data_IF_648569613228
#
_entry.id   IF_648569613228
#
_cell.length_a   1.000
_cell.length_b   1.000
_cell.length_c   1.000
_cell.angle_alpha   90.00
_cell.angle_beta   90.00
_cell.angle_gamma   90.00
#
_symmetry.space_group_name_H-M   'P 1'
#
loop_
_entity.id
_entity.type
_entity.pdbx_description
1 polymer ?
#
# COMPACT_ATOMS: atom_id res chain seq x y z
N UNK A 1 -21.48 4.52 0.21
CA UNK A 1 -22.05 4.58 -0.29
C UNK A 1 -23.11 3.10 -0.73
N UNK A 2 -22.49 2.53 -1.33
CA UNK A 2 -23.41 0.84 -1.18
C UNK A 2 -24.01 0.82 -0.16
N UNK A 3 -23.49 0.75 1.02
CA UNK A 3 -24.62 0.66 2.15
C UNK A 3 -25.58 1.70 2.60
N UNK A 4 -25.50 2.83 2.24
CA UNK A 4 -26.54 3.87 2.24
C UNK A 4 -26.86 4.59 3.68
N UNK A 5 -25.44 4.66 4.14
CA UNK A 5 -24.60 5.87 4.97
C UNK A 5 -24.20 6.82 4.89
N UNK A 6 -23.93 7.07 3.37
CA UNK A 6 -23.58 8.07 2.98
C UNK A 6 -23.44 8.22 1.96
N UNK A 7 -24.13 9.31 0.75
CA UNK A 7 -24.36 9.88 -0.36
C UNK A 7 -23.13 10.47 -1.11
N UNK A 8 -22.22 10.53 -0.31
CA UNK A 8 -20.62 11.34 -0.55
C UNK A 8 -19.71 10.70 0.16
N UNK A 9 -19.02 10.54 -0.43
CA UNK A 9 -17.24 9.94 0.66
C UNK A 9 -16.32 10.49 0.48
N UNK A 10 -15.79 11.58 0.42
CA UNK A 10 -14.04 12.22 0.22
C UNK A 10 -13.07 10.90 0.99
N UNK A 11 -12.51 10.45 -0.01
CA UNK A 11 -11.01 9.56 0.29
C UNK A 11 -9.84 10.63 0.57
N UNK A 12 -9.12 10.31 1.08
CA UNK A 12 -7.80 11.12 1.25
C UNK A 12 -6.89 10.03 1.99
N UNK A 13 -5.96 10.04 0.83
CA UNK A 13 -4.99 9.14 0.90
C UNK A 13 -3.40 10.46 1.69
N UNK A 14 -2.97 10.37 2.51
CA UNK A 14 -1.96 11.20 2.51
C UNK A 14 -0.54 10.62 3.78
N UNK A 15 0.76 10.51 3.17
CA UNK A 15 1.62 9.79 4.06
C UNK A 15 2.95 10.62 3.75
N UNK A 16 3.83 10.39 5.45
CA UNK A 16 4.63 11.37 5.04
C UNK A 16 5.96 10.37 5.94
N UNK A 17 6.99 9.33 4.73
CA UNK A 17 7.65 8.39 4.47
C UNK A 17 8.72 8.82 5.22
N UNK A 18 9.51 10.18 4.75
CA UNK A 18 10.63 10.82 4.66
C UNK A 18 11.07 10.88 5.75
N UNK A 19 10.16 10.97 6.57
CA UNK A 19 10.82 10.73 8.42
C UNK A 19 10.91 9.86 9.06
N UNK A 20 10.53 8.45 8.31
CA UNK A 20 10.96 7.03 8.47
C UNK A 20 11.71 6.32 7.64
N UNK A 21 12.32 6.93 7.04
CA UNK A 21 13.35 6.23 6.19
C UNK A 21 14.82 6.89 6.66
N UNK A 22 15.80 5.34 6.63
CA UNK A 22 17.17 5.94 6.80
C UNK A 22 17.66 6.39 5.07
N UNK A 23 18.38 7.75 5.28
CA UNK A 23 18.55 8.05 4.22
C UNK A 23 19.93 7.62 3.34
N UNK A 24 20.86 6.92 4.28
CA UNK A 24 22.14 5.94 4.61
C UNK A 24 21.46 4.69 3.81
N UNK A 25 20.35 3.78 4.12
CA UNK A 25 19.68 2.68 3.58
C UNK A 25 19.35 2.93 1.86
N UNK A 26 20.63 2.57 0.99
CA UNK A 26 20.12 2.83 -0.69
C UNK A 26 19.01 1.45 -0.75
N UNK A 27 18.11 0.52 0.09
CA UNK A 27 17.32 -0.28 -0.35
C UNK A 27 15.87 0.64 0.36
N UNK A 28 16.07 1.49 0.70
CA UNK A 28 15.06 2.13 0.74
C UNK A 28 14.45 3.37 0.83
N UNK A 29 15.83 4.24 0.93
CA UNK A 29 16.03 5.89 1.16
C UNK A 29 15.21 6.15 -0.69
N UNK A 30 15.08 5.76 -1.55
CA UNK A 30 14.58 6.11 -2.71
C UNK A 30 13.04 5.76 -3.32
N UNK A 31 12.94 4.77 -2.50
CA UNK A 31 11.94 4.13 -2.75
C UNK A 31 10.07 4.33 -2.14
N UNK A 32 10.30 5.53 -1.20
CA UNK A 32 9.62 5.56 -0.04
C UNK A 32 9.54 6.71 -0.44
N UNK A 33 8.43 7.64 -0.60
CA UNK A 33 8.30 9.49 -0.74
C UNK A 33 7.08 9.52 0.20
N UNK A 34 6.74 11.43 0.27
CA UNK A 34 5.94 11.21 0.76
C UNK A 34 4.88 12.37 -0.30
N UNK A 35 3.84 12.26 0.02
CA UNK A 35 2.24 12.30 -0.93
C UNK A 35 1.16 12.55 -0.19
N UNK A 36 0.39 13.30 -0.88
CA UNK A 36 -0.85 12.94 -0.58
C UNK A 36 -2.31 13.25 -2.33
N UNK A 37 -3.43 12.64 -1.71
CA UNK A 37 -4.30 12.78 -2.95
C UNK A 37 -5.74 12.74 -2.08
N UNK A 38 -6.21 12.98 -2.96
CA UNK A 38 -8.12 13.07 -2.68
C UNK A 38 -8.96 12.83 -3.46
N UNK A 39 -10.25 12.24 -3.63
CA UNK A 39 -10.87 12.21 -4.12
C UNK A 39 -12.43 11.41 -4.11
N UNK A 40 -13.47 12.79 -4.24
CA UNK A 40 -14.76 12.52 -3.78
C UNK A 40 -15.52 11.64 -4.91
N UNK A 41 -16.21 10.66 -3.83
CA UNK A 41 -16.88 9.34 -4.45
C UNK A 41 -18.05 9.63 -3.93
N UNK A 42 -19.29 9.24 -5.26
CA UNK A 42 -20.64 9.80 -4.83
C UNK A 42 -20.70 8.65 -6.26
N UNK A 43 -22.40 8.77 -6.10
CA UNK A 43 -23.63 8.08 -6.53
C UNK A 43 -22.97 8.26 -8.47
N UNK A 44 -23.61 7.52 -9.13
CA UNK A 44 -23.37 6.95 -10.68
C UNK A 44 -24.77 6.20 -11.28
N UNK A 45 -25.01 6.56 -12.34
CA UNK A 45 -25.74 5.76 -13.06
C UNK A 45 -25.27 4.91 -13.67
N UNK A 46 -24.28 4.49 -13.70
CA UNK A 46 -23.25 3.82 -14.48
C UNK A 46 -22.05 3.29 -13.58
N UNK A 47 -22.27 1.95 -13.15
CA UNK A 47 -20.88 1.61 -12.04
C UNK A 47 -19.44 2.03 -12.32
N UNK A 48 -19.13 2.59 -11.95
CA UNK A 48 -17.41 2.41 -12.46
C UNK A 48 -16.76 2.39 -10.98
N UNK A 49 -17.37 1.58 -10.02
CA UNK A 49 -16.55 0.99 -9.15
C UNK A 49 -16.92 -0.38 -9.01
N UNK A 50 -15.65 -1.57 -9.66
CA UNK A 50 -15.82 -2.95 -9.34
C UNK A 50 -16.32 -3.39 -8.24
N UNK A 51 -16.39 -4.91 -7.68
CA UNK A 51 -15.66 -5.83 -7.01
C UNK A 51 -14.53 -5.54 -6.03
N UNK A 52 -14.82 -5.39 -4.84
CA UNK A 52 -13.43 -5.04 -3.93
C UNK A 52 -12.55 -6.81 -3.83
N UNK A 53 -11.51 -7.17 -3.68
CA UNK A 53 -10.80 -8.73 -3.50
C UNK A 53 -9.89 -8.06 -2.47
N UNK A 54 -9.72 -8.97 -1.52
CA UNK A 54 -8.85 -8.83 -0.50
C UNK A 54 -7.74 -10.27 -0.56
N UNK A 55 -6.68 -9.48 -0.14
CA UNK A 55 -5.88 -10.59 0.53
C UNK A 55 -4.75 -10.19 1.92
N UNK A 56 -4.32 -11.31 2.28
CA UNK A 56 -2.91 -10.82 3.34
C UNK A 56 -2.29 -11.96 3.15
N UNK A 57 -0.85 -12.05 4.14
CA UNK A 57 -0.16 -13.13 4.18
C UNK A 57 0.40 -12.76 5.69
N UNK A 58 0.47 -13.47 6.33
CA UNK A 58 0.87 -13.17 7.29
C UNK A 58 2.22 -13.50 8.24
N UNK A 59 2.74 -14.64 7.23
CA UNK A 59 3.88 -15.70 6.62
C UNK A 59 5.11 -14.09 6.41
N UNK A 60 4.52 -13.16 5.40
CA UNK A 60 5.70 -12.25 5.10
C UNK A 60 5.86 -11.08 6.39
N UNK A 61 5.83 -11.12 7.25
CA UNK A 61 5.75 -10.42 8.48
C UNK A 61 7.08 -9.41 8.24
N UNK A 62 8.05 -10.24 8.35
CA UNK A 62 9.42 -9.90 8.37
C UNK A 62 10.12 -9.15 7.04
N UNK A 63 9.30 -8.60 5.89
CA UNK A 63 9.54 -8.46 4.27
C UNK A 63 9.76 -7.26 4.27
N UNK A 64 8.57 -6.39 5.33
CA UNK A 64 8.86 -4.85 5.71
C UNK A 64 8.11 -4.84 7.02
N UNK A 65 9.41 -3.94 7.80
CA UNK A 65 9.35 -3.61 9.14
C UNK A 65 9.71 -2.74 9.80
N UNK A 66 9.43 -2.30 11.16
CA UNK A 66 10.62 -1.24 11.43
C UNK A 66 11.70 -1.78 12.18
N UNK A 67 13.19 -1.00 12.36
CA UNK A 67 13.92 -1.26 12.35
C UNK A 67 13.82 -1.34 14.49
N UNK A 68 13.23 -0.87 15.17
CA UNK A 68 12.74 -0.91 16.81
C UNK A 68 11.12 -0.30 16.52
N UNK A 69 11.40 -0.13 17.89
CA UNK A 69 9.88 0.11 18.61
C UNK A 69 10.28 1.45 18.85
N UNK A 70 9.33 2.39 18.93
CA UNK A 70 8.72 4.03 19.47
C UNK A 70 9.16 3.26 21.28
N UNK A 71 8.52 3.33 21.71
CA UNK A 71 9.11 3.09 23.17
C UNK A 71 10.42 2.78 23.41
N UNK A 72 11.48 2.09 22.71
CA UNK A 72 12.59 2.55 22.75
C UNK A 72 13.41 3.83 22.94
N UNK A 73 12.85 4.91 22.40
CA UNK A 73 13.02 6.41 22.38
C UNK A 73 12.57 6.94 23.60
N UNK A 74 12.11 6.49 24.49
CA UNK A 74 11.76 6.48 25.87
C UNK A 74 12.75 6.38 27.04
N UNK A 75 13.80 5.92 26.61
CA UNK A 75 14.53 4.97 27.12
C UNK A 75 15.47 6.02 28.03
N UNK A 76 15.80 6.78 29.36
CA UNK A 76 16.74 7.56 29.74
C UNK A 76 17.87 7.65 29.52
N UNK A 77 18.37 6.50 28.69
CA UNK A 77 20.05 6.31 28.54
C UNK A 77 20.17 7.20 27.03
N UNK A 78 19.15 7.43 26.26
CA UNK A 78 19.46 7.80 25.38
C UNK A 78 20.06 7.24 24.53
N UNK A 79 20.44 5.91 24.12
CA UNK A 79 21.05 4.98 23.20
C UNK A 79 20.34 4.63 22.19
N UNK A 80 19.20 4.66 22.30
CA UNK A 80 17.63 4.29 21.44
C UNK A 80 18.07 4.96 20.05
N UNK A 81 18.47 4.62 18.63
CA UNK A 81 18.11 4.78 17.52
C UNK A 81 16.95 4.90 16.90
N UNK A 82 16.39 5.79 16.51
CA UNK A 82 15.44 6.29 16.05
C UNK A 82 14.63 5.34 14.55
N UNK A 83 13.16 4.29 14.95
CA UNK A 83 12.90 3.66 14.04
C UNK A 83 13.07 3.80 12.41
N UNK A 84 13.36 2.92 11.80
CA UNK A 84 13.29 3.47 10.27
C UNK A 84 13.00 2.54 9.88
N UNK A 85 12.37 2.11 8.77
CA UNK A 85 11.67 1.29 8.17
C UNK A 85 12.95 0.16 7.70
N UNK A 86 12.18 -0.76 7.43
CA UNK A 86 13.67 -1.57 6.56
C UNK A 86 12.31 -2.90 5.91
N UNK A 87 13.62 -2.84 4.93
CA UNK A 87 12.66 -4.40 3.42
C UNK A 87 13.64 -5.15 3.19
N UNK A 88 13.18 -6.57 3.35
CA UNK A 88 13.90 -7.08 2.19
C UNK A 88 13.28 -7.23 0.81
N UNK A 89 13.89 -6.43 0.07
CA UNK A 89 13.11 -5.84 -1.49
C UNK A 89 13.15 -6.79 -2.67
N UNK A 90 13.86 -8.08 -2.26
CA UNK A 90 13.85 -9.08 -3.06
C UNK A 90 12.54 -9.88 -2.80
N UNK A 91 12.32 -9.98 -1.64
CA UNK A 91 11.72 -11.01 -1.03
C UNK A 91 10.27 -10.31 -1.36
N UNK A 92 10.36 -8.84 -1.05
CA UNK A 92 8.86 -8.15 -0.99
C UNK A 92 8.79 -8.18 -2.62
N UNK A 93 9.54 -8.02 -3.91
CA UNK A 93 9.26 -8.27 -5.45
C UNK A 93 8.46 -9.40 -5.66
N UNK A 94 9.32 -10.47 -5.27
CA UNK A 94 8.78 -11.85 -5.92
C UNK A 94 7.37 -11.92 -5.19
N UNK A 95 7.34 -12.07 -4.07
CA UNK A 95 5.80 -11.82 -3.21
C UNK A 95 4.64 -11.01 -4.40
N UNK A 96 5.33 -10.14 -4.47
CA UNK A 96 4.05 -8.40 -4.80
C UNK A 96 3.72 -9.03 -6.53
N UNK A 97 4.63 -9.72 -7.13
CA UNK A 97 4.45 -10.10 -8.60
C UNK A 97 3.71 -11.21 -8.94
N UNK A 98 3.60 -12.42 -7.93
CA UNK A 98 2.52 -13.38 -8.00
C UNK A 98 1.27 -12.91 -7.51
N UNK A 99 1.28 -12.36 -5.96
CA UNK A 99 0.13 -11.69 -5.75
C UNK A 99 -0.68 -10.81 -6.32
N UNK A 100 -0.30 -9.64 -6.72
CA UNK A 100 -0.65 -8.93 -7.35
C UNK A 100 -1.26 -9.82 -8.94
N UNK A 101 -0.57 -10.12 -9.32
CA UNK A 101 -1.26 -10.91 -10.54
C UNK A 101 -2.44 -11.62 -10.24
N UNK A 102 -2.47 -12.12 -9.52
CA UNK A 102 -3.50 -13.67 -8.86
C UNK A 102 -4.78 -12.41 -7.97
N UNK A 103 -4.35 -11.22 -7.87
CA UNK A 103 -5.73 -10.62 -6.89
C UNK A 103 -6.13 -10.09 -8.37
N UNK A 104 -5.32 -9.30 -8.89
CA UNK A 104 -5.87 -8.82 -9.91
C UNK A 104 -6.65 -9.53 -10.75
N UNK A 105 -6.18 -10.75 -11.29
CA UNK A 105 -7.02 -11.58 -12.25
C UNK A 105 -8.94 -12.10 -11.23
N UNK A 106 -8.54 -12.47 -9.64
CA UNK A 106 -9.83 -12.37 -9.02
C UNK A 106 -10.58 -10.85 -9.55
N UNK A 107 -10.01 -10.20 -9.15
CA UNK A 107 -10.63 -8.74 -9.30
C UNK A 107 -11.27 -8.68 -10.94
N UNK A 108 -10.72 -9.27 -12.02
CA UNK A 108 -11.63 -9.45 -13.32
C UNK A 108 -12.65 -10.02 -13.38
N UNK A 109 -12.40 -11.41 -12.62
CA UNK A 109 -13.32 -12.41 -12.67
C UNK A 109 -14.85 -12.12 -12.10
N UNK A 110 -14.27 -11.67 -11.03
CA UNK A 110 -15.79 -10.87 -9.99
C UNK A 110 -16.00 -9.78 -10.74
N UNK A 111 -15.44 -9.04 -11.45
CA UNK A 111 -16.21 -7.67 -12.17
C UNK A 111 -16.91 -8.69 -13.88
N UNK A 112 -16.84 -9.84 -14.37
CA UNK A 112 -17.10 -10.41 -15.30
C UNK A 112 -16.41 -9.63 -16.42
N UNK A 113 -15.30 -9.23 -16.62
CA UNK A 113 -14.29 -8.62 -17.43
C UNK A 113 -13.24 -9.37 -17.64
N UNK A 114 -12.41 -9.04 -19.04
CA UNK A 114 -11.28 -9.93 -19.40
C UNK A 114 -10.20 -8.53 -18.96
N UNK A 115 -8.89 -8.37 -19.11
CA UNK A 115 -7.99 -8.28 -19.02
C UNK A 115 -7.52 -7.01 -20.40
N UNK A 116 -8.32 -7.83 -21.70
CA UNK A 116 -7.78 -6.54 -22.90
C UNK A 116 -9.15 -5.81 -22.81
N UNK A 117 -10.07 -5.86 -22.05
CA UNK A 117 -10.77 -4.47 -21.52
C UNK A 117 -10.68 -3.32 -20.85
N UNK A 118 -9.36 -3.67 -20.10
CA UNK A 118 -9.13 -2.71 -19.61
C UNK A 118 -8.14 -1.82 -20.26
N UNK A 119 -8.24 0.03 -20.38
CA UNK A 119 -7.57 0.48 -20.75
C UNK A 119 -6.17 1.00 -20.11
N UNK A 120 -6.03 0.57 -18.92
CA UNK A 120 -5.01 0.57 -17.99
C UNK A 120 -4.93 0.09 -17.12
N UNK A 121 -3.79 -1.02 -16.12
CA UNK A 121 -3.33 -1.98 -14.99
C UNK A 121 -2.59 0.12 -14.05
N UNK A 122 -2.95 0.19 -13.03
CA UNK A 122 -2.66 0.86 -12.38
C UNK A 122 -2.25 0.93 -10.97
N UNK A 123 -1.62 -0.56 -10.66
CA UNK A 123 -1.43 -0.79 -9.39
C UNK A 123 -0.74 0.14 -8.25
N UNK A 124 -0.72 0.20 -6.80
CA UNK A 124 0.30 0.88 -6.35
C UNK A 124 1.76 -0.28 -6.28
N UNK A 125 2.69 0.68 -6.58
CA UNK A 125 4.11 -0.20 -6.66
C UNK A 125 4.83 0.58 -5.91
N UNK A 126 5.24 -0.55 -4.50
CA UNK A 126 6.92 -0.08 -3.57
C UNK A 126 7.81 -0.03 -4.89
N UNK A 127 8.29 -0.67 -5.56
CA UNK A 127 8.82 -1.32 -6.57
C UNK A 127 9.27 -0.56 -8.26
N UNK A 128 10.13 0.40 -8.15
CA UNK A 128 10.36 1.23 -9.53
C UNK A 128 11.48 0.52 -10.04
#
# INVERSE_FOLDING_TARGET
IRGGSARYVLLVGAEKLSDWVNPDDRGTAFLFADGAGAAVIGPSDTPAIGPTVWGSDGSQLDAITMSGRFEQLRDPSGDAEYPHVVMQGQAVFRWAVYEMARVAQQALDAAGIEASDLAAFIPHYFLG
#
